data_IF_973566502995
#
_entry.id   IF_973566502995
#
_cell.length_a   1.000
_cell.length_b   1.000
_cell.length_c   1.000
_cell.angle_alpha   90.00
_cell.angle_beta   90.00
_cell.angle_gamma   90.00
#
_symmetry.space_group_name_H-M   'P 1'
#
loop_
_entity.id
_entity.type
_entity.pdbx_description
1 polymer ?
#
# COMPACT_ATOMS: atom_id res chain seq x y z
N UNK A 1 -28.47 -13.49 29.46
CA UNK A 1 -28.84 -12.36 30.02
C UNK A 1 -27.80 -11.24 29.97
N UNK A 2 -27.45 -10.47 29.09
CA UNK A 2 -26.56 -9.40 28.63
C UNK A 2 -27.27 -8.42 29.39
N UNK A 3 -26.72 -7.48 30.28
CA UNK A 3 -26.83 -6.19 31.16
C UNK A 3 -26.41 -5.18 30.13
N UNK A 4 -27.25 -4.23 29.15
CA UNK A 4 -26.87 -3.64 28.74
C UNK A 4 -26.72 -2.15 30.02
N UNK A 5 -25.50 -1.72 29.92
CA UNK A 5 -25.16 -0.51 31.01
C UNK A 5 -25.05 0.90 30.05
N UNK A 6 -26.21 1.33 30.28
CA UNK A 6 -26.04 2.73 29.50
C UNK A 6 -25.35 3.51 30.73
N UNK A 7 -23.99 4.16 29.73
CA UNK A 7 -22.96 5.09 29.98
C UNK A 7 -23.43 5.91 30.75
N UNK A 8 -24.38 6.77 29.42
CA UNK A 8 -24.48 8.32 29.71
C UNK A 8 -25.54 8.14 30.84
N UNK A 9 -26.44 7.49 31.32
CA UNK A 9 -26.97 7.79 32.45
C UNK A 9 -27.04 7.18 33.27
N UNK A 10 -25.89 6.54 33.40
CA UNK A 10 -25.16 5.90 34.58
C UNK A 10 -24.07 6.88 35.43
N UNK A 11 -23.59 7.70 34.16
CA UNK A 11 -22.67 8.96 34.88
C UNK A 11 -23.56 10.26 35.29
N UNK A 12 -24.89 10.26 34.40
CA UNK A 12 -25.55 11.62 34.84
C UNK A 12 -26.24 11.30 36.23
N UNK A 13 -26.48 10.00 36.98
CA UNK A 13 -27.01 9.82 37.91
C UNK A 13 -25.67 9.49 39.03
N UNK A 14 -24.92 9.07 38.63
CA UNK A 14 -23.47 9.18 39.77
C UNK A 14 -23.22 10.64 40.19
N UNK A 15 -22.77 11.32 39.04
CA UNK A 15 -22.25 12.71 39.08
C UNK A 15 -23.04 13.76 38.71
N UNK A 16 -24.23 13.89 38.49
CA UNK A 16 -24.71 14.54 38.12
C UNK A 16 -24.99 15.69 37.63
N UNK A 17 -24.33 15.78 36.42
CA UNK A 17 -24.08 16.27 35.20
C UNK A 17 -24.27 15.56 33.96
N UNK A 18 -24.34 16.20 32.78
CA UNK A 18 -24.24 14.60 31.22
C UNK A 18 -22.82 15.23 30.93
N UNK A 19 -21.61 14.48 30.39
CA UNK A 19 -20.21 14.72 30.10
C UNK A 19 -20.88 15.06 28.32
N UNK A 20 -19.83 16.11 28.01
CA UNK A 20 -19.67 16.78 26.97
C UNK A 20 -19.58 15.74 26.06
N UNK A 21 -19.94 15.24 24.50
CA UNK A 21 -20.13 14.65 24.10
C UNK A 21 -18.86 14.41 22.96
N UNK A 22 -17.54 13.40 23.21
CA UNK A 22 -16.77 13.72 22.49
C UNK A 22 -16.76 13.10 21.18
N UNK A 23 -17.19 14.03 19.72
CA UNK A 23 -17.79 13.45 18.53
C UNK A 23 -16.54 12.79 17.98
N UNK A 24 -15.73 11.71 18.58
CA UNK A 24 -14.64 10.78 17.44
C UNK A 24 -15.20 11.09 16.16
N UNK A 25 -14.28 12.03 15.32
CA UNK A 25 -14.35 11.90 13.60
C UNK A 25 -14.34 10.26 13.31
N UNK A 26 -15.15 10.01 12.63
CA UNK A 26 -14.81 8.51 11.89
C UNK A 26 -13.82 8.75 11.16
N UNK A 27 -12.56 7.69 10.94
CA UNK A 27 -11.89 7.70 10.03
C UNK A 27 -12.36 7.19 8.29
N UNK A 28 -12.33 8.65 7.39
CA UNK A 28 -12.53 8.42 6.01
C UNK A 28 -12.33 6.53 5.80
N UNK A 29 -13.49 6.09 5.35
CA UNK A 29 -13.20 4.80 4.68
C UNK A 29 -12.30 4.58 3.05
N UNK A 30 -12.31 5.65 2.28
CA UNK A 30 -11.71 6.04 1.16
C UNK A 30 -10.83 6.89 0.90
N UNK A 31 -10.44 6.83 -0.09
CA UNK A 31 -9.57 7.85 -0.87
C UNK A 31 -9.80 9.07 -1.55
N UNK A 32 -9.35 10.32 -2.15
CA UNK A 32 -10.49 11.28 -2.83
C UNK A 32 -10.61 10.65 -3.80
N UNK A 33 -10.38 9.99 -4.48
CA UNK A 33 -10.45 9.06 -5.61
C UNK A 33 -11.62 7.84 -5.61
N UNK A 34 -12.32 7.60 -4.79
CA UNK A 34 -13.44 7.14 -4.51
C UNK A 34 -13.02 5.16 -4.15
N UNK A 35 -11.42 4.99 -3.93
CA UNK A 35 -10.62 3.79 -3.97
C UNK A 35 -10.93 3.59 -2.24
N UNK A 36 -10.87 2.44 -1.50
CA UNK A 36 -10.95 2.05 -0.11
C UNK A 36 -9.94 1.78 0.23
N UNK A 37 -9.19 2.56 1.38
CA UNK A 37 -8.29 2.15 2.04
C UNK A 37 -7.98 0.93 2.63
N UNK A 38 -9.31 0.00 2.71
CA UNK A 38 -9.40 -1.56 3.30
C UNK A 38 -9.61 -2.38 2.57
N UNK A 39 -9.09 -3.15 1.96
CA UNK A 39 -8.74 -4.54 1.55
C UNK A 39 -10.45 -5.61 1.74
N UNK A 40 -10.86 -6.48 1.27
CA UNK A 40 -11.34 -7.34 1.34
C UNK A 40 -10.74 -8.08 2.61
N UNK A 41 -11.36 -8.92 3.96
CA UNK A 41 -11.53 -9.54 4.66
C UNK A 41 -10.64 -10.85 4.32
N UNK A 42 -9.31 -10.99 4.31
CA UNK A 42 -8.30 -12.19 4.93
C UNK A 42 -8.62 -12.35 6.11
N UNK A 43 -9.14 -13.79 6.79
CA UNK A 43 -9.38 -13.69 8.10
C UNK A 43 -9.99 -12.83 8.57
N UNK A 44 -11.15 -12.60 8.39
CA UNK A 44 -11.59 -11.38 9.24
C UNK A 44 -11.18 -10.48 10.01
N UNK A 45 -9.74 -9.50 9.35
CA UNK A 45 -9.86 -8.62 9.52
C UNK A 45 -9.45 -7.65 8.61
N UNK A 46 -9.63 -6.71 7.86
CA UNK A 46 -9.56 -5.75 7.19
C UNK A 46 -8.34 -4.95 7.33
N UNK A 47 -7.46 -5.21 6.47
CA UNK A 47 -6.12 -4.47 6.50
C UNK A 47 -5.99 -3.21 5.72
N UNK A 48 -5.24 -1.93 6.46
CA UNK A 48 -5.04 -1.08 6.12
C UNK A 48 -3.95 -0.83 4.71
N UNK A 49 -4.67 -0.44 3.29
CA UNK A 49 -3.62 -0.06 2.18
C UNK A 49 -3.37 -1.77 1.32
N UNK A 50 -4.59 -2.13 1.63
CA UNK A 50 -4.57 -3.51 0.62
C UNK A 50 -3.86 -3.42 -1.04
N UNK A 51 -3.44 -4.32 -1.35
CA UNK A 51 -2.37 -4.26 -3.08
C UNK A 51 -3.25 -5.45 -3.46
N UNK A 52 -3.85 -5.09 -4.28
CA UNK A 52 -4.59 -6.66 -5.55
C UNK A 52 -3.06 -6.72 -6.91
N UNK A 53 -2.63 -7.33 -6.82
CA UNK A 53 -1.42 -7.60 -7.94
C UNK A 53 -2.22 -8.61 -9.31
N UNK A 54 -2.28 -8.16 -10.45
CA UNK A 54 -2.68 -9.16 -11.08
C UNK A 54 -3.46 -10.10 -10.74
N UNK A 55 -4.76 -9.59 -10.06
CA UNK A 55 -6.12 -10.86 -9.79
C UNK A 55 -5.62 -11.11 -8.07
N UNK A 56 -4.51 -11.57 -7.83
CA UNK A 56 -4.00 -11.99 -6.40
C UNK A 56 -3.75 -11.09 -4.95
N UNK A 57 -5.31 -10.81 -4.15
CA UNK A 57 -4.70 -9.90 -2.75
C UNK A 57 -3.90 -10.79 -2.43
N UNK A 58 -2.89 -9.55 -2.05
CA UNK A 58 -1.79 -9.71 -0.86
C UNK A 58 -2.01 -9.66 0.40
N UNK A 59 -1.10 -10.46 0.67
CA UNK A 59 -1.36 -10.72 2.47
C UNK A 59 -0.32 -9.59 3.41
N UNK A 60 -1.56 -8.80 4.13
CA UNK A 60 -0.91 -8.35 4.95
C UNK A 60 0.32 -6.92 3.94
N UNK A 61 -0.07 -6.22 3.10
CA UNK A 61 0.82 -5.65 2.65
C UNK A 61 1.31 -4.10 2.71
N UNK A 62 2.40 -3.61 2.75
CA UNK A 62 2.69 -2.36 3.29
C UNK A 62 3.35 -1.82 2.08
N UNK A 63 2.99 -0.96 1.46
CA UNK A 63 3.49 -0.48 0.27
C UNK A 63 4.38 1.25 -0.27
N UNK A 64 5.33 1.59 -0.42
CA UNK A 64 6.03 2.56 -0.55
C UNK A 64 6.50 2.74 -1.96
N UNK A 65 5.92 4.01 -2.59
CA UNK A 65 5.92 4.53 -3.81
C UNK A 65 7.22 5.55 -3.91
N UNK A 66 7.95 5.53 -4.43
CA UNK A 66 9.25 6.21 -4.73
C UNK A 66 9.20 6.70 -6.37
N UNK A 67 9.76 8.47 -6.58
CA UNK A 67 9.61 8.48 -7.60
C UNK A 67 10.62 9.52 -7.38
N UNK A 68 11.83 9.98 -8.96
CA UNK A 68 12.60 10.73 -9.07
C UNK A 68 12.86 11.20 -10.24
N UNK A 69 13.54 12.70 -10.06
CA UNK A 69 13.48 13.60 -11.35
C UNK A 69 14.51 13.70 -11.86
N UNK A 70 15.12 13.86 -13.35
CA UNK A 70 16.52 14.14 -13.41
C UNK A 70 16.53 15.57 -13.44
N UNK A 71 17.32 16.49 -13.05
CA UNK A 71 17.30 17.77 -13.41
C UNK A 71 18.81 18.04 -13.33
N UNK A 72 19.01 18.48 -14.41
CA UNK A 72 20.85 19.04 -14.96
C UNK A 72 20.65 20.59 -14.03
N UNK A 73 21.79 21.25 -13.82
CA UNK A 73 21.96 22.33 -12.53
C UNK A 73 23.20 22.98 -13.53
N UNK A 74 23.29 23.98 -14.01
CA UNK A 74 24.08 24.77 -14.91
C UNK A 74 24.66 26.47 -13.91
N UNK A 75 25.87 26.03 -13.35
CA UNK A 75 26.39 26.96 -12.57
C UNK A 75 26.41 28.81 -13.25
N UNK A 76 26.09 30.01 -13.09
CA UNK A 76 25.89 30.75 -13.77
C UNK A 76 27.07 31.69 -13.27
N UNK A 77 28.33 32.35 -14.15
CA UNK A 77 29.83 32.78 -14.19
C UNK A 77 28.91 34.18 -13.58
N UNK A 78 29.56 34.68 -12.75
CA UNK A 78 29.39 36.01 -11.88
C UNK A 78 28.42 36.12 -11.42
N UNK A 79 27.55 35.48 -10.94
CA UNK A 79 26.05 35.57 -10.47
C UNK A 79 26.25 33.99 -8.92
N UNK A 80 25.28 34.81 -7.98
CA UNK A 80 25.28 33.32 -6.96
C UNK A 80 24.03 32.89 -7.46
N UNK A 81 23.84 31.70 -8.16
CA UNK A 81 23.11 31.00 -8.39
C UNK A 81 23.27 29.94 -9.70
N UNK A 82 22.38 28.79 -9.44
CA UNK A 82 22.43 27.86 -10.89
C UNK A 82 21.08 27.66 -11.73
N UNK A 83 20.71 27.35 -12.43
CA UNK A 83 19.58 27.13 -13.86
C UNK A 83 19.34 25.77 -13.36
N UNK A 84 18.06 25.49 -13.11
CA UNK A 84 18.00 24.29 -13.00
C UNK A 84 17.16 23.96 -14.25
N UNK A 85 17.22 23.08 -15.04
CA UNK A 85 16.30 21.80 -15.57
C UNK A 85 16.28 20.93 -15.42
N UNK A 86 14.83 20.41 -15.62
CA UNK A 86 14.36 19.23 -15.35
C UNK A 86 14.15 18.78 -16.96
N UNK A 87 14.56 17.65 -16.79
CA UNK A 87 15.11 17.11 -17.98
C UNK A 87 14.05 15.81 -18.01
N UNK A 88 13.63 15.07 -16.87
CA UNK A 88 13.11 13.78 -17.16
C UNK A 88 12.21 13.28 -15.87
N UNK A 89 11.28 12.85 -15.95
CA UNK A 89 10.73 11.96 -15.06
C UNK A 89 11.31 10.85 -15.13
N UNK A 90 11.78 9.75 -14.02
CA UNK A 90 12.21 8.25 -14.05
C UNK A 90 10.78 7.51 -13.78
N UNK A 91 10.75 5.98 -13.97
CA UNK A 91 9.67 5.67 -13.51
C UNK A 91 9.54 5.34 -12.09
N UNK A 92 8.70 5.21 -11.44
CA UNK A 92 8.41 4.91 -10.01
C UNK A 92 8.64 3.23 -9.14
N UNK A 93 8.97 3.40 -8.76
CA UNK A 93 9.55 2.70 -7.97
C UNK A 93 9.08 2.01 -6.77
N UNK A 94 8.46 0.78 -7.01
CA UNK A 94 7.28 0.47 -5.84
C UNK A 94 8.05 -0.46 -5.25
N UNK A 95 8.05 -0.54 -3.79
CA UNK A 95 8.34 -1.63 -2.90
C UNK A 95 6.97 -2.17 -2.39
N UNK A 96 7.13 -3.24 -2.06
CA UNK A 96 5.66 -4.17 -1.55
C UNK A 96 6.39 -4.84 -0.45
N UNK A 97 6.32 -4.84 1.08
CA UNK A 97 6.76 -5.41 1.77
C UNK A 97 5.00 -6.47 2.51
N UNK A 98 4.72 -7.12 2.76
CA UNK A 98 4.33 -7.98 3.69
C UNK A 98 4.64 -9.08 4.61
N UNK A 99 3.27 -9.68 5.45
CA UNK A 99 3.95 -11.12 6.18
C UNK A 99 2.54 -11.93 6.27
N UNK A 100 2.54 -12.98 5.97
CA UNK A 100 2.03 -14.15 5.70
C UNK A 100 1.62 -14.67 7.06
N UNK A 101 0.48 -14.85 7.29
CA UNK A 101 0.17 -15.55 8.58
C UNK A 101 -0.74 -16.30 8.83
N UNK A 102 -0.66 -17.86 8.60
CA UNK A 102 -1.74 -18.62 9.12
C UNK A 102 -2.04 -19.08 9.82
N UNK A 103 -3.57 -19.41 10.38
CA UNK A 103 -4.03 -19.31 11.38
C UNK A 103 -3.71 -20.96 12.20
N UNK A 104 -4.03 -21.96 11.00
CA UNK A 104 -3.29 -23.34 11.41
C UNK A 104 -1.92 -23.68 12.06
N UNK A 105 -1.15 -23.05 12.34
CA UNK A 105 0.00 -22.67 12.39
C UNK A 105 0.95 -23.38 11.34
N UNK A 106 0.56 -23.94 10.44
CA UNK A 106 1.28 -24.49 9.64
C UNK A 106 2.62 -23.61 8.58
N UNK A 107 3.01 -24.14 8.03
CA UNK A 107 4.53 -23.66 6.93
C UNK A 107 3.04 -23.05 5.82
N UNK A 108 3.15 -21.71 5.52
CA UNK A 108 2.22 -21.35 3.95
C UNK A 108 3.09 -21.46 2.83
N UNK A 109 3.03 -22.82 2.69
CA UNK A 109 3.22 -23.09 1.07
C UNK A 109 3.05 -22.77 0.13
N UNK A 110 1.05 -22.46 0.32
CA UNK A 110 0.50 -22.33 -0.50
C UNK A 110 0.51 -21.03 -1.09
N UNK A 111 0.40 -20.21 -0.30
CA UNK A 111 0.06 -18.66 -0.14
C UNK A 111 2.07 -18.51 -1.07
N UNK A 112 3.04 -18.81 -0.98
CA UNK A 112 4.29 -18.55 -1.29
C UNK A 112 4.24 -18.51 -2.69
N UNK A 113 3.72 -19.97 -2.72
CA UNK A 113 3.27 -21.00 -3.95
C UNK A 113 2.86 -19.79 -5.27
N UNK A 114 1.55 -19.13 -4.76
CA UNK A 114 1.05 -18.46 -5.25
C UNK A 114 1.76 -16.62 -5.77
N UNK A 115 2.23 -16.77 -4.75
CA UNK A 115 3.58 -15.23 -4.97
C UNK A 115 4.73 -15.95 -6.13
N UNK A 116 5.01 -17.15 -5.97
CA UNK A 116 6.21 -17.53 -7.13
C UNK A 116 5.22 -17.53 -8.29
N UNK A 117 4.50 -18.03 -8.60
CA UNK A 117 3.30 -18.15 -9.81
C UNK A 117 3.45 -16.65 -10.22
N UNK A 118 3.24 -15.71 -9.32
CA UNK A 118 2.85 -14.09 -9.54
C UNK A 118 4.82 -13.62 -9.99
N UNK A 119 5.18 -14.17 -9.53
CA UNK A 119 6.62 -13.72 -9.90
C UNK A 119 7.51 -14.43 -11.32
N UNK A 120 6.65 -15.64 -11.47
CA UNK A 120 7.22 -16.21 -12.87
C UNK A 120 6.44 -15.93 -14.10
N UNK A 121 5.46 -15.18 -14.08
CA UNK A 121 4.41 -14.44 -15.00
C UNK A 121 5.16 -13.39 -15.48
N UNK A 122 6.24 -13.74 -16.17
CA UNK A 122 7.29 -12.47 -16.52
C UNK A 122 5.77 -11.22 -17.51
N UNK A 123 5.21 -10.38 -17.44
CA UNK A 123 4.11 -9.46 -18.08
C UNK A 123 4.05 -8.52 -16.97
N UNK A 124 3.80 -7.41 -17.81
CA UNK A 124 3.47 -6.38 -16.99
C UNK A 124 1.84 -6.82 -16.01
N UNK A 125 2.14 -6.64 -15.22
CA UNK A 125 0.72 -7.00 -13.64
C UNK A 125 -0.01 -5.38 -13.94
N UNK A 126 -1.38 -5.51 -13.72
CA UNK A 126 -2.13 -4.36 -12.79
C UNK A 126 -1.73 -4.27 -11.18
N UNK A 127 -1.96 -3.77 -10.86
CA UNK A 127 -1.86 -2.75 -9.69
C UNK A 127 -3.19 -2.08 -8.85
N UNK A 128 -3.58 -2.39 -8.28
CA UNK A 128 -4.70 -2.04 -7.46
C UNK A 128 -4.46 -1.80 -5.85
N UNK A 129 -4.52 -0.36 -5.53
CA UNK A 129 -3.96 0.12 -4.35
C UNK A 129 -4.46 1.44 -3.90
N UNK A 130 -5.23 2.16 -2.62
CA UNK A 130 -5.17 3.66 -3.10
C UNK A 130 -4.94 4.63 -2.45
N UNK A 131 -3.20 4.39 -2.66
CA UNK A 131 -2.18 4.97 -2.33
C UNK A 131 -1.71 5.22 -4.48
N UNK A 132 -1.64 3.74 -5.10
CA UNK A 132 -1.45 3.81 -6.46
C UNK A 132 -2.24 4.68 -7.16
N UNK A 133 -3.52 4.13 -6.73
CA UNK A 133 -4.69 5.15 -7.31
C UNK A 133 -4.58 6.35 -7.16
N UNK A 134 -3.90 7.39 -5.87
CA UNK A 134 -3.81 8.30 -6.36
C UNK A 134 -2.66 8.75 -6.85
N UNK A 135 -1.53 8.07 -7.49
CA UNK A 135 -0.12 8.35 -8.08
C UNK A 135 -0.68 8.01 -10.05
N UNK A 136 -1.64 7.39 -9.68
CA UNK A 136 -1.44 6.12 -11.43
C UNK A 136 -2.56 6.79 -12.27
N UNK A 137 -2.51 6.79 -13.73
CA UNK A 137 -3.92 7.17 -14.15
C UNK A 137 -4.79 5.51 -14.33
N UNK A 138 -5.55 5.47 -15.12
CA UNK A 138 -6.10 4.23 -14.82
C UNK A 138 -5.55 3.27 -16.42
N UNK A 139 -5.29 2.01 -16.01
CA UNK A 139 -4.69 0.73 -16.88
C UNK A 139 -3.09 0.81 -16.78
N UNK A 140 -2.63 1.97 -15.87
CA UNK A 140 -0.98 1.53 -15.58
C UNK A 140 -0.81 -0.19 -15.10
N UNK A 141 0.21 -0.33 -15.50
CA UNK A 141 0.94 -1.24 -15.45
C UNK A 141 2.12 -1.68 -15.00
N UNK A 142 2.29 -2.36 -13.64
CA UNK A 142 3.82 -2.28 -13.30
C UNK A 142 4.60 -3.55 -13.53
N UNK A 143 5.84 -4.28 -13.41
CA UNK A 143 6.38 -5.61 -13.63
C UNK A 143 7.35 -5.47 -12.90
N UNK A 144 7.59 -6.61 -11.62
CA UNK A 144 8.30 -7.11 -10.77
C UNK A 144 9.90 -7.75 -11.38
N UNK A 145 10.46 -6.64 -10.22
CA UNK A 145 12.06 -6.71 -10.72
C UNK A 145 12.68 -8.11 -9.70
N UNK A 146 12.56 -7.85 -8.80
CA UNK A 146 12.79 -8.75 -7.49
C UNK A 146 12.03 -9.04 -6.67
N UNK A 147 12.03 -10.47 -6.15
CA UNK A 147 11.74 -10.95 -5.07
C UNK A 147 12.07 -11.55 -4.00
N UNK A 148 12.15 -11.34 -2.44
CA UNK A 148 12.87 -11.92 -1.66
C UNK A 148 11.77 -12.00 -0.15
N UNK A 149 12.65 -13.15 0.46
CA UNK A 149 12.02 -13.75 1.45
C UNK A 149 12.79 -13.40 2.80
N UNK A 150 12.78 -12.26 3.60
CA UNK A 150 13.06 -12.13 4.90
C UNK A 150 13.05 -13.37 5.63
N UNK A 151 13.97 -13.23 6.42
CA UNK A 151 14.09 -14.46 7.75
C UNK A 151 13.31 -14.01 8.67
N UNK A 152 12.22 -15.02 8.57
CA UNK A 152 11.21 -14.68 9.59
C UNK A 152 11.22 -15.23 11.30
N UNK A 153 10.94 -14.34 12.16
CA UNK A 153 11.25 -14.36 13.94
C UNK A 153 10.50 -15.96 14.30
N UNK A 154 11.31 -17.02 14.18
CA UNK A 154 11.22 -18.31 15.17
C UNK A 154 9.66 -18.89 14.74
N UNK A 155 8.79 -18.61 14.27
CA UNK A 155 7.59 -19.14 14.06
C UNK A 155 7.51 -20.06 12.60
N UNK A 156 7.15 -21.02 12.87
CA UNK A 156 6.73 -21.98 11.62
C UNK A 156 5.56 -20.98 10.93
N UNK A 157 4.21 -20.30 11.13
CA UNK A 157 3.41 -19.87 10.88
C UNK A 157 3.81 -18.83 9.99
N UNK A 158 5.02 -17.91 10.48
CA UNK A 158 4.77 -16.75 9.20
C UNK A 158 5.91 -16.74 8.47
N UNK A 159 5.63 -15.97 7.62
CA UNK A 159 6.72 -15.99 6.41
C UNK A 159 6.28 -14.41 6.29
N UNK A 160 7.52 -13.74 5.81
CA UNK A 160 7.67 -12.68 5.57
C UNK A 160 7.81 -12.06 3.65
N UNK A 161 7.61 -11.34 3.31
CA UNK A 161 8.22 -11.11 1.48
C UNK A 161 8.57 -9.45 1.58
N UNK A 162 9.36 -9.49 0.31
CA UNK A 162 9.60 -8.06 -0.10
C UNK A 162 10.03 -8.15 -1.62
N UNK A 163 9.11 -7.52 -2.15
CA UNK A 163 8.93 -7.26 -3.58
C UNK A 163 9.15 -5.98 -3.62
N UNK A 164 10.33 -6.16 -5.34
CA UNK A 164 10.56 -4.64 -5.62
C UNK A 164 9.38 -4.74 -7.20
N UNK A 165 9.21 -3.65 -7.65
CA UNK A 165 8.26 -3.54 -8.56
C UNK A 165 8.67 -2.03 -9.11
N UNK A 166 8.55 -2.09 -10.61
CA UNK A 166 8.48 -0.23 -11.47
C UNK A 166 7.32 -0.60 -12.21
N UNK A 167 7.03 0.67 -12.58
CA UNK A 167 5.79 1.06 -13.33
C UNK A 167 6.40 1.35 -14.34
N UNK A 168 5.36 0.61 -15.37
CA UNK A 168 5.88 0.47 -17.13
C UNK A 168 4.58 1.86 -17.63
N UNK A 169 5.22 2.94 -17.67
CA UNK A 169 4.14 4.27 -18.06
C UNK A 169 3.80 4.09 -19.53
N UNK A 170 2.94 4.26 -20.01
CA UNK A 170 2.68 4.49 -21.49
C UNK A 170 3.27 5.31 -22.01
N UNK A 171 4.40 5.46 -22.67
CA UNK A 171 4.68 6.42 -23.83
C UNK A 171 4.61 6.69 -24.77
N UNK A 172 3.89 7.98 -24.92
CA UNK A 172 3.26 8.10 -26.29
C UNK A 172 4.26 8.52 -27.12
N UNK A 173 5.45 8.05 -28.04
CA UNK A 173 6.26 9.07 -29.07
C UNK A 173 5.34 9.56 -29.83
N UNK A 174 5.13 11.04 -29.70
CA UNK A 174 5.08 12.09 -30.41
C UNK A 174 5.80 12.55 -31.25
N UNK A 175 5.91 11.87 -32.93
CA UNK A 175 6.63 11.97 -34.03
C UNK A 175 6.45 13.23 -34.19
N UNK A 176 7.39 14.05 -34.35
CA UNK A 176 8.07 15.60 -33.75
C UNK A 176 7.81 15.85 -35.47
#
# INVERSE_FOLDING_TARGET
MALNIDIASTFAGTFGYTPETLTILKQPDVNSRGTSYYGNEAYSKSYFMSVTLGGLDLYNPVISISNKKTIVQTTLVNRSGTVKEMISKEDYKINIKGIIVRQDNAYPDEEISDLMELYNRNEALTINCALTSLLFDEGEKVIITDLSFPPSPGTQNIQAYDMNLISDLKFILNKA
#
